data_IF_898045616890
#
_entry.id   IF_898045616890
#
_cell.length_a   1.000
_cell.length_b   1.000
_cell.length_c   1.000
_cell.angle_alpha   90.00
_cell.angle_beta   90.00
_cell.angle_gamma   90.00
#
_symmetry.space_group_name_H-M   'P 1'
#
loop_
_entity.id
_entity.type
_entity.pdbx_description
1 polymer ?
#
# COMPACT_ATOMS: atom_id res chain seq x y z
N UNK A 1 12.26 -3.05 30.60
CA UNK A 1 12.09 -3.09 29.55
C UNK A 1 13.03 -1.95 29.08
N UNK A 2 13.62 -2.06 28.69
CA UNK A 2 14.67 -1.00 27.68
C UNK A 2 13.62 -0.21 26.80
N UNK A 3 12.92 1.08 27.71
CA UNK A 3 12.32 2.20 26.80
C UNK A 3 12.54 2.46 25.96
N UNK A 4 13.24 1.77 24.55
CA UNK A 4 13.50 1.88 22.99
C UNK A 4 12.24 2.89 22.43
N UNK A 5 12.94 3.86 21.91
CA UNK A 5 11.83 3.86 20.55
C UNK A 5 10.32 3.21 20.50
N UNK A 6 10.56 2.44 19.55
CA UNK A 6 10.20 1.40 19.40
C UNK A 6 8.73 1.06 20.13
N UNK A 7 9.56 0.79 21.39
CA UNK A 7 8.61 -0.17 22.24
C UNK A 7 7.60 1.32 22.80
N UNK A 8 8.20 2.80 22.93
CA UNK A 8 7.37 3.75 23.00
C UNK A 8 5.75 3.94 21.76
N UNK A 9 6.92 3.98 20.22
CA UNK A 9 5.82 3.95 19.64
C UNK A 9 4.51 3.04 19.71
N UNK A 10 4.73 2.18 20.15
CA UNK A 10 4.42 0.70 20.27
C UNK A 10 3.08 0.47 21.53
N UNK A 11 3.63 1.63 22.10
CA UNK A 11 2.34 1.43 23.57
C UNK A 11 1.62 2.83 22.96
N UNK A 12 2.17 3.84 22.33
CA UNK A 12 1.28 4.59 21.72
C UNK A 12 0.00 4.57 20.95
N UNK A 13 0.47 3.43 19.80
CA UNK A 13 -0.19 3.06 19.24
C UNK A 13 -1.85 1.93 20.17
N UNK A 14 -0.84 0.78 20.19
CA UNK A 14 -2.22 0.29 21.26
C UNK A 14 -2.90 1.14 21.97
N UNK A 15 -2.85 2.09 22.94
CA UNK A 15 -3.43 3.05 23.43
C UNK A 15 -4.45 3.72 22.51
N UNK A 16 -3.89 4.04 21.44
CA UNK A 16 -5.06 5.11 20.48
C UNK A 16 -6.17 4.08 19.95
N UNK A 17 -5.76 2.77 19.78
CA UNK A 17 -6.59 2.00 19.43
C UNK A 17 -7.44 1.51 20.55
N UNK A 18 -6.92 1.28 21.74
CA UNK A 18 -7.82 0.62 22.63
C UNK A 18 -8.97 1.77 22.99
N UNK A 19 -8.62 3.31 22.88
CA UNK A 19 -9.88 4.22 22.95
C UNK A 19 -10.65 3.99 21.89
N UNK A 20 -10.27 3.19 20.60
CA UNK A 20 -10.80 3.37 19.32
C UNK A 20 -11.92 2.07 19.79
N UNK A 21 -12.05 1.38 20.74
CA UNK A 21 -13.05 0.13 20.90
C UNK A 21 -12.58 -1.31 20.60
N UNK A 22 -11.02 -1.30 20.12
CA UNK A 22 -10.49 -2.72 20.03
C UNK A 22 -10.50 -3.36 21.02
N UNK A 23 -11.43 -5.29 21.01
CA UNK A 23 -10.99 -5.83 21.54
C UNK A 23 -9.68 -6.31 22.01
N UNK A 24 -9.52 -6.94 23.63
CA UNK A 24 -8.21 -7.02 23.92
C UNK A 24 -7.16 -8.19 22.96
N UNK A 25 -8.14 -9.45 22.33
CA UNK A 25 -7.76 -10.11 21.14
C UNK A 25 -7.35 -8.96 20.32
N UNK A 26 -7.73 -8.43 19.56
CA UNK A 26 -7.36 -8.05 18.31
C UNK A 26 -6.44 -6.57 18.73
N UNK A 27 -6.01 -5.95 20.18
CA UNK A 27 -4.91 -5.11 20.45
C UNK A 27 -3.74 -6.44 20.50
N UNK A 28 -3.58 -7.90 21.02
CA UNK A 28 -2.64 -8.55 21.31
C UNK A 28 -2.32 -9.07 20.11
N UNK A 29 -3.13 -9.22 19.20
CA UNK A 29 -2.61 -9.47 17.74
C UNK A 29 -2.07 -8.61 16.81
N UNK A 30 -2.17 -7.40 16.90
CA UNK A 30 -1.58 -5.89 16.81
C UNK A 30 0.18 -6.06 17.24
N UNK A 31 0.08 -6.08 18.36
CA UNK A 31 1.46 -6.23 19.22
C UNK A 31 2.39 -7.41 18.80
N UNK A 32 1.99 -8.64 18.78
CA UNK A 32 2.56 -9.77 17.92
C UNK A 32 3.46 -9.15 17.06
N UNK A 33 2.26 -8.79 16.12
CA UNK A 33 3.02 -8.46 14.61
C UNK A 33 4.48 -7.07 14.53
N UNK A 34 3.72 -6.65 15.39
CA UNK A 34 4.74 -5.15 15.36
C UNK A 34 5.73 -5.87 16.42
N UNK A 35 5.69 -6.90 17.22
CA UNK A 35 6.82 -7.20 17.97
C UNK A 35 8.06 -8.14 17.36
N UNK A 36 7.43 -8.25 16.05
CA UNK A 36 7.84 -9.31 15.21
C UNK A 36 8.83 -8.19 13.87
N UNK A 37 8.32 -6.98 14.30
CA UNK A 37 8.83 -5.92 12.92
C UNK A 37 9.85 -5.55 14.07
N UNK A 38 9.76 -4.94 15.13
CA UNK A 38 10.84 -4.23 15.61
C UNK A 38 12.00 -4.59 15.65
N UNK A 39 12.56 -5.83 15.63
CA UNK A 39 14.29 -6.54 15.22
C UNK A 39 14.60 -5.37 14.27
N UNK A 40 14.25 -5.48 12.88
CA UNK A 40 14.05 -4.98 11.48
C UNK A 40 14.20 -3.53 11.96
N UNK A 41 13.60 -2.87 12.55
CA UNK A 41 13.40 -1.52 12.91
C UNK A 41 14.34 -0.67 13.81
N UNK A 42 14.56 -1.46 15.25
CA UNK A 42 15.63 -1.18 15.70
C UNK A 42 16.93 -0.41 15.35
N UNK A 43 17.27 0.46 15.98
CA UNK A 43 18.75 1.31 15.14
C UNK A 43 18.68 1.57 14.14
N UNK A 44 17.60 1.59 12.75
CA UNK A 44 17.78 2.04 12.02
C UNK A 44 17.05 3.65 11.61
N UNK A 45 17.69 4.33 10.54
CA UNK A 45 16.73 5.56 10.66
C UNK A 45 15.41 5.41 10.16
N UNK A 46 14.82 6.87 11.13
CA UNK A 46 13.22 7.05 10.71
C UNK A 46 12.85 8.08 9.45
N UNK A 47 13.18 6.63 8.67
CA UNK A 47 12.62 7.51 7.24
C UNK A 47 11.34 5.89 6.50
N UNK A 48 10.84 6.41 5.55
CA UNK A 48 9.84 5.74 5.30
C UNK A 48 11.09 4.84 4.40
N UNK A 49 11.95 4.96 3.63
CA UNK A 49 13.04 3.45 2.86
C UNK A 49 13.34 2.78 3.65
N UNK A 50 14.11 3.44 4.95
CA UNK A 50 14.80 2.30 6.12
C UNK A 50 13.67 1.38 6.41
N UNK A 51 12.31 1.69 6.64
CA UNK A 51 11.21 1.25 7.35
C UNK A 51 10.43 -0.05 5.84
N UNK A 52 10.45 0.57 4.88
CA UNK A 52 10.06 -0.58 4.00
C UNK A 52 11.32 -1.66 3.78
N UNK A 53 12.58 -1.27 3.91
CA UNK A 53 13.33 -2.46 3.66
C UNK A 53 13.71 -3.12 4.80
N UNK A 54 13.11 -2.81 6.15
CA UNK A 54 13.52 -2.97 7.32
C UNK A 54 11.82 -4.25 7.18
N UNK A 55 10.40 -3.81 6.40
CA UNK A 55 9.37 -4.75 6.02
C UNK A 55 9.67 -5.59 5.08
N UNK A 56 10.28 -5.62 4.26
CA UNK A 56 10.83 -6.17 3.31
C UNK A 56 11.82 -7.74 3.76
N UNK A 57 12.77 -7.54 4.74
CA UNK A 57 13.89 -8.09 5.36
C UNK A 57 12.59 -9.59 6.58
N UNK A 58 11.36 -8.48 6.94
CA UNK A 58 10.83 -9.26 7.61
C UNK A 58 9.83 -10.48 7.12
N UNK A 59 9.77 -9.86 5.24
CA UNK A 59 8.83 -10.58 4.57
C UNK A 59 9.15 -11.95 4.14
N UNK A 60 10.30 -11.32 3.64
CA UNK A 60 11.33 -12.40 3.19
C UNK A 60 11.62 -14.05 4.41
N UNK A 61 11.11 -13.61 5.61
CA UNK A 61 11.50 -14.44 6.32
C UNK A 61 9.86 -15.17 7.02
N UNK A 62 8.83 -14.61 6.36
CA UNK A 62 7.56 -14.38 6.69
C UNK A 62 6.81 -15.48 5.75
N UNK A 63 5.87 -16.67 6.26
CA UNK A 63 5.05 -17.20 5.13
C UNK A 63 4.43 -16.28 4.33
N UNK A 64 4.04 -16.66 3.14
CA UNK A 64 3.25 -15.57 1.97
C UNK A 64 1.85 -15.80 2.51
N UNK A 65 1.20 -16.68 3.27
CA UNK A 65 -0.23 -16.39 3.88
C UNK A 65 -0.09 -15.36 4.66
N UNK A 66 0.92 -14.96 5.28
CA UNK A 66 0.01 -13.86 6.44
C UNK A 66 0.48 -12.58 6.37
N UNK A 67 1.10 -12.49 4.91
CA UNK A 67 1.55 -11.14 4.46
C UNK A 67 0.14 -9.68 4.33
N UNK A 68 -1.16 -10.63 4.30
CA UNK A 68 -2.44 -10.05 3.77
C UNK A 68 -2.48 -9.39 5.28
N UNK A 69 -2.45 -10.21 6.21
CA UNK A 69 -2.61 -9.76 7.88
C UNK A 69 -1.70 -8.97 8.50
N UNK A 70 -0.27 -8.93 7.85
CA UNK A 70 0.70 -8.45 8.77
C UNK A 70 0.79 -6.64 8.09
N UNK A 71 0.69 -6.57 6.65
CA UNK A 71 0.76 -5.39 5.94
C UNK A 71 -0.21 -4.32 6.27
N UNK A 72 -1.40 -4.17 6.89
CA UNK A 72 -2.03 -3.06 7.38
C UNK A 72 -1.64 -2.84 8.24
N UNK A 73 -1.35 -3.87 9.75
CA UNK A 73 -0.69 -3.21 11.16
C UNK A 73 0.88 -2.73 10.95
N UNK A 74 1.36 -3.14 10.21
CA UNK A 74 2.76 -2.48 10.02
C UNK A 74 2.60 -1.09 9.64
N UNK A 75 1.58 -1.02 8.30
CA UNK A 75 1.31 0.19 7.69
C UNK A 75 0.56 1.33 8.72
N UNK A 76 -0.04 1.13 9.36
CA UNK A 76 -0.80 1.85 10.80
C UNK A 76 0.61 2.11 11.82
N UNK A 77 1.21 1.13 11.91
CA UNK A 77 2.26 1.76 13.10
C UNK A 77 3.12 2.81 12.59
N UNK A 78 3.76 2.82 10.84
CA UNK A 78 4.30 3.52 10.51
C UNK A 78 4.56 5.05 10.63
N UNK A 79 3.46 5.71 10.68
CA UNK A 79 3.56 6.89 11.86
C UNK A 79 3.95 6.96 13.08
N UNK A 80 3.45 6.09 13.77
CA UNK A 80 3.76 6.22 15.20
C UNK A 80 5.56 6.22 15.36
N UNK A 81 5.83 5.28 14.60
CA UNK A 81 7.14 4.63 14.89
C UNK A 81 7.94 6.38 14.22
N UNK A 82 7.26 6.66 13.22
CA UNK A 82 8.57 8.21 12.82
C UNK A 82 7.80 9.22 14.05
N UNK A 83 7.00 9.46 14.28
CA UNK A 83 6.51 9.96 15.55
C UNK A 83 5.64 11.41 14.42
N UNK A 84 5.19 10.68 13.48
CA UNK A 84 4.42 12.12 12.93
C UNK A 84 2.97 11.94 13.04
N UNK A 85 2.87 13.27 14.55
CA UNK A 85 1.47 13.55 14.67
C UNK A 85 0.58 13.89 13.75
N UNK A 86 0.72 14.18 12.90
CA UNK A 86 0.09 14.90 11.86
C UNK A 86 -0.43 14.33 11.11
N UNK A 87 0.01 12.70 10.62
CA UNK A 87 -0.11 11.68 9.88
C UNK A 87 -1.58 11.04 10.77
N UNK A 88 -0.97 10.46 12.13
CA UNK A 88 -1.69 9.74 13.52
C UNK A 88 -2.99 10.62 13.24
N UNK A 89 -2.99 11.98 13.60
CA UNK A 89 -4.59 12.43 13.26
C UNK A 89 -5.07 12.52 12.21
N UNK A 90 -4.68 13.19 11.29
CA UNK A 90 -5.49 12.97 9.71
C UNK A 90 -6.11 11.00 9.59
N UNK A 91 -5.47 10.29 10.00
CA UNK A 91 -5.46 8.85 10.01
C UNK A 91 -6.43 8.26 10.86
N UNK A 92 -6.87 9.14 11.75
CA UNK A 92 -7.77 8.75 12.91
C UNK A 92 -9.37 9.42 12.71
N UNK A 93 -9.27 10.39 11.94
CA UNK A 93 -10.11 11.31 11.32
C UNK A 93 -10.90 10.41 9.94
N UNK A 94 -9.91 9.92 9.26
CA UNK A 94 -10.39 8.76 8.24
C UNK A 94 -10.41 7.61 8.53
N UNK A 95 -10.46 7.47 10.41
CA UNK A 95 -11.09 5.55 10.66
C UNK A 95 -10.00 4.77 9.66
N UNK A 96 -9.02 5.30 9.58
CA UNK A 96 -7.75 4.58 8.90
C UNK A 96 -7.11 3.22 9.82
N UNK A 97 -7.75 3.30 10.60
CA UNK A 97 -7.11 2.07 11.84
C UNK A 97 -8.42 1.01 11.92
N UNK A 98 -8.19 -0.11 11.72
CA UNK A 98 -8.99 -1.24 10.90
C UNK A 98 -10.00 -1.88 12.17
N UNK A 99 -10.72 -0.79 12.69
CA UNK A 99 -11.81 -1.46 13.12
C UNK A 99 -12.86 -1.14 12.67
N UNK A 100 -13.26 -0.37 11.59
CA UNK A 100 -14.13 0.53 11.19
C UNK A 100 -13.81 0.99 9.27
N UNK A 101 -12.44 0.32 9.15
CA UNK A 101 -12.15 0.27 7.53
C UNK A 101 -12.84 -0.61 6.81
N UNK A 102 -14.17 0.12 5.80
CA UNK A 102 -14.44 -0.82 5.00
C UNK A 102 -14.27 -1.72 4.59
N UNK A 103 -15.01 -3.06 4.78
CA UNK A 103 -15.19 -4.39 4.86
C UNK A 103 -15.30 -4.61 3.55
N UNK A 104 -14.89 -3.50 2.42
CA UNK A 104 -15.18 -4.12 1.34
C UNK A 104 -12.93 -4.30 0.57
N UNK A 105 -13.62 -5.41 0.22
CA UNK A 105 -12.25 -6.44 -0.36
C UNK A 105 -13.01 -6.37 -1.80
N UNK A 106 -11.96 -6.41 -3.06
CA UNK A 106 -12.27 -7.26 -4.38
C UNK A 106 -12.80 -8.15 -3.94
N UNK A 107 -13.72 -8.50 -5.22
CA UNK A 107 -14.21 -9.92 -5.00
C UNK A 107 -13.16 -10.64 -5.21
N UNK A 108 -13.49 -11.91 -4.64
CA UNK A 108 -11.83 -13.20 -5.43
C UNK A 108 -12.33 -13.53 -6.47
N UNK A 109 -11.27 -13.39 -7.29
CA UNK A 109 -11.01 -13.32 -9.14
C UNK A 109 -9.76 -13.73 -9.17
N UNK A 110 -9.61 -15.55 -9.49
CA UNK A 110 -8.10 -15.73 -9.62
C UNK A 110 -7.70 -15.00 -10.73
N UNK A 111 -6.54 -14.56 -10.64
CA UNK A 111 -5.47 -13.97 -11.83
C UNK A 111 -5.59 -14.19 -12.93
N UNK A 112 -5.65 -15.27 -13.21
CA UNK A 112 -5.62 -15.95 -14.53
C UNK A 112 -6.76 -15.38 -15.28
N UNK A 113 -7.90 -15.20 -14.73
CA UNK A 113 -9.39 -14.87 -15.33
C UNK A 113 -9.22 -13.83 -15.76
N UNK A 114 -8.95 -12.70 -14.76
CA UNK A 114 -8.49 -11.14 -14.24
C UNK A 114 -7.67 -10.80 -15.75
N UNK A 115 -6.58 -11.57 -15.78
CA UNK A 115 -5.61 -11.24 -16.82
C UNK A 115 -5.83 -11.48 -18.22
N UNK A 116 -6.28 -12.49 -18.18
CA UNK A 116 -6.90 -13.31 -19.04
C UNK A 116 -8.04 -12.63 -20.29
N UNK A 117 -8.90 -11.74 -19.38
CA UNK A 117 -9.99 -11.12 -19.65
C UNK A 117 -9.31 -9.26 -19.69
N UNK A 118 -8.07 -9.45 -19.26
CA UNK A 118 -7.88 -7.94 -19.24
C UNK A 118 -7.98 -6.45 -20.54
N UNK A 119 -8.00 -7.15 -21.19
CA UNK A 119 -7.96 -6.60 -22.80
C UNK A 119 -9.12 -6.28 -23.05
N UNK A 120 -10.24 -7.19 -22.77
CA UNK A 120 -11.85 -7.24 -22.55
C UNK A 120 -12.28 -6.25 -22.00
N UNK A 121 -11.73 -5.57 -20.84
CA UNK A 121 -12.38 -4.86 -19.77
C UNK A 121 -12.24 -3.41 -20.39
N UNK A 122 -13.34 -2.65 -20.82
CA UNK A 122 -13.14 -1.06 -21.53
C UNK A 122 -13.18 -0.62 -19.89
N UNK A 123 -12.53 0.39 -20.03
CA UNK A 123 -12.17 1.56 -19.00
C UNK A 123 -13.24 2.77 -19.04
N UNK A 124 -13.65 3.55 -18.23
CA UNK A 124 -14.21 4.67 -18.30
C UNK A 124 -13.46 5.72 -18.74
N UNK A 125 -14.17 6.88 -19.00
CA UNK A 125 -13.17 7.81 -19.48
C UNK A 125 -12.48 8.88 -17.77
N UNK A 126 -13.24 8.60 -16.91
CA UNK A 126 -12.58 8.94 -15.49
C UNK A 126 -11.44 7.43 -15.28
N UNK A 127 -11.43 6.69 -15.79
CA UNK A 127 -10.33 5.76 -15.32
C UNK A 127 -9.14 5.79 -16.50
N UNK A 128 -9.85 6.04 -17.19
CA UNK A 128 -8.60 6.27 -18.18
C UNK A 128 -7.34 7.53 -18.00
N UNK A 129 -8.08 8.34 -17.84
CA UNK A 129 -7.29 9.63 -17.64
C UNK A 129 -5.96 9.69 -16.27
N UNK A 130 -6.36 8.80 -15.50
CA UNK A 130 -4.75 9.01 -14.67
C UNK A 130 -4.09 7.58 -15.68
N UNK A 131 -4.45 7.07 -15.89
CA UNK A 131 -3.47 5.46 -16.98
C UNK A 131 -2.91 6.60 -18.01
N UNK A 132 -3.37 7.33 -19.02
CA UNK A 132 -3.00 8.41 -19.94
C UNK A 132 -1.97 9.19 -19.03
N UNK A 133 -2.13 9.85 -18.14
CA UNK A 133 -0.85 10.69 -16.95
C UNK A 133 -0.32 9.77 -17.00
N UNK A 134 0.02 8.68 -16.14
CA UNK A 134 1.05 7.58 -15.96
C UNK A 134 1.80 7.44 -16.94
N UNK A 135 1.23 7.21 -18.32
CA UNK A 135 1.62 6.69 -19.41
C UNK A 135 2.63 7.50 -20.34
N UNK A 136 2.25 8.99 -20.23
CA UNK A 136 2.78 10.36 -21.07
C UNK A 136 3.92 10.71 -20.02
N UNK A 137 4.01 10.07 -18.24
CA UNK A 137 5.26 10.86 -17.28
C UNK A 137 6.07 9.40 -17.86
N UNK A 138 5.84 8.12 -18.26
CA UNK A 138 6.85 7.20 -18.31
C UNK A 138 7.60 7.51 -19.37
N UNK A 139 6.66 7.98 -20.85
CA UNK A 139 6.78 8.35 -21.80
C UNK A 139 8.38 9.20 -21.67
N UNK A 140 7.97 10.62 -20.91
CA UNK A 140 8.48 11.35 -21.21
C UNK A 140 10.17 10.79 -20.53
N UNK A 141 10.19 9.86 -19.31
CA UNK A 141 11.45 9.36 -18.84
C UNK A 141 11.80 8.73 -19.90
N UNK A 142 11.74 8.28 -20.82
CA UNK A 142 12.30 7.40 -21.67
C UNK A 142 12.05 5.98 -21.93
N UNK A 143 11.21 5.26 -20.68
CA UNK A 143 11.25 4.41 -20.81
C UNK A 143 10.80 3.52 -21.81
N UNK A 144 10.99 2.18 -21.89
CA UNK A 144 10.86 1.76 -23.40
C UNK A 144 9.15 1.29 -23.78
N UNK A 145 8.95 0.87 -24.75
CA UNK A 145 7.30 0.92 -24.75
C UNK A 145 7.13 -0.29 -24.31
N UNK A 146 8.04 -1.80 -24.46
CA UNK A 146 7.65 -2.98 -23.85
C UNK A 146 7.09 -2.56 -22.40
N UNK A 147 7.88 -1.90 -21.42
CA UNK A 147 7.83 -1.80 -20.13
C UNK A 147 6.36 -0.83 -19.81
N UNK A 148 6.25 0.09 -20.60
CA UNK A 148 4.85 1.26 -20.64
C UNK A 148 4.18 0.51 -20.91
N UNK A 149 3.83 -0.77 -21.69
CA UNK A 149 2.93 -1.37 -21.65
C UNK A 149 2.15 -2.59 -20.90
N UNK A 150 3.24 -3.08 -20.01
CA UNK A 150 3.02 -4.05 -18.32
C UNK A 150 2.93 -2.71 -17.45
N UNK A 151 3.28 -2.01 -17.37
CA UNK A 151 3.15 -1.07 -15.88
C UNK A 151 1.67 -0.54 -16.31
N UNK A 152 1.24 0.08 -17.44
CA UNK A 152 -0.25 0.26 -17.96
C UNK A 152 -1.29 -1.09 -17.66
N UNK A 153 -0.70 -2.36 -18.17
CA UNK A 153 -1.52 -3.39 -17.67
C UNK A 153 -1.85 -3.66 -16.08
N UNK A 154 -0.81 -3.53 -15.42
CA UNK A 154 -0.71 -3.84 -13.76
C UNK A 154 -1.19 -2.08 -13.31
N UNK A 155 -0.86 -1.19 -13.86
CA UNK A 155 -2.54 -0.10 -13.33
C UNK A 155 -3.65 -0.69 -13.62
N UNK A 156 -4.10 -0.79 -14.76
CA UNK A 156 -5.39 -1.30 -15.48
C UNK A 156 -5.95 -2.14 -14.25
N UNK A 157 -5.02 -2.98 -14.02
CA UNK A 157 -5.67 -4.26 -13.21
C UNK A 157 -6.16 -3.67 -11.33
N UNK A 158 -5.39 -3.06 -11.42
CA UNK A 158 -5.77 -2.52 -9.84
C UNK A 158 -7.02 -1.25 -9.89
N UNK A 159 -7.04 -0.72 -11.29
CA UNK A 159 -8.95 0.28 -11.70
C UNK A 159 -9.54 -0.87 -11.77
N UNK A 160 -9.43 -1.84 -12.03
CA UNK A 160 -10.60 -2.93 -12.16
C UNK A 160 -10.94 -3.40 -10.33
N UNK A 161 -10.16 -3.88 -9.77
CA UNK A 161 -10.59 -4.02 -8.45
C UNK A 161 -10.89 -2.76 -8.00
N UNK A 162 -10.64 -1.77 -7.76
CA UNK A 162 -11.05 -0.62 -7.65
C UNK A 162 -12.58 0.23 -7.75
N UNK A 163 -13.04 -0.77 -8.68
CA UNK A 163 -14.10 -0.24 -9.58
C UNK A 163 -15.23 -0.54 -8.58
N UNK A 164 -15.35 -1.43 -7.70
CA UNK A 164 -16.69 -1.92 -6.77
C UNK A 164 -15.96 -0.85 -4.99
N UNK A 165 -15.10 0.05 -5.20
CA UNK A 165 -15.12 0.64 -3.98
C UNK A 165 -15.78 1.39 -3.72
N UNK A 166 -16.52 1.71 -2.28
CA UNK A 166 -17.36 2.86 -2.50
C UNK A 166 -16.79 4.17 -2.48
N UNK A 167 -15.57 4.61 -2.11
CA UNK A 167 -14.93 5.81 -2.12
C UNK A 167 -14.13 5.76 -3.00
N UNK A 168 -13.51 6.95 -3.57
CA UNK A 168 -12.38 7.29 -4.05
C UNK A 168 -11.08 7.46 -2.56
N UNK A 169 -11.00 6.68 -1.62
CA UNK A 169 -9.76 6.72 -0.54
C UNK A 169 -8.69 5.86 -0.44
N UNK A 170 -7.56 6.57 0.14
CA UNK A 170 -6.13 5.99 0.30
C UNK A 170 -5.99 4.77 0.53
N UNK A 171 -6.84 4.22 1.79
CA UNK A 171 -7.10 2.97 2.17
C UNK A 171 -7.79 1.69 1.32
N UNK A 172 -8.54 2.35 0.73
CA UNK A 172 -9.51 1.63 -0.69
C UNK A 172 -8.53 1.32 -1.17
N UNK A 173 -7.74 2.33 -2.21
CA UNK A 173 -6.08 1.34 -2.89
C UNK A 173 -5.72 0.99 -2.58
N UNK A 174 -4.96 1.01 -0.99
CA UNK A 174 -4.31 -0.09 -0.29
C UNK A 174 -4.39 -1.09 -0.32
N UNK A 175 -6.02 -1.22 0.16
CA UNK A 175 -6.14 -2.61 -0.05
C UNK A 175 -6.81 -3.30 -1.26
N UNK A 176 -6.82 -2.67 -2.47
CA UNK A 176 -7.12 -3.18 -3.65
C UNK A 176 -5.20 -3.64 -4.43
N UNK A 177 -4.54 -2.83 -3.89
CA UNK A 177 -2.94 -2.88 -4.33
C UNK A 177 -2.40 -4.01 -3.60
N UNK A 178 -3.08 -4.47 -2.46
CA UNK A 178 -2.59 -5.91 -1.70
C UNK A 178 -3.14 -6.77 -1.77
N UNK A 179 -4.80 -6.87 -2.43
CA UNK A 179 -5.35 -7.79 -3.69
C UNK A 179 -4.53 -7.94 -4.66
N UNK A 180 -4.58 -7.11 -5.55
CA UNK A 180 -3.23 -6.82 -6.78
C UNK A 180 -2.13 -7.88 -6.28
N UNK A 181 -1.37 -7.80 -5.22
CA UNK A 181 -0.25 -8.07 -5.11
C UNK A 181 -0.53 -9.88 -4.69
N UNK A 182 -1.76 -10.22 -4.26
CA UNK A 182 -1.59 -11.58 -3.56
C UNK A 182 -1.75 -12.26 -5.22
N UNK A 183 -1.83 -12.11 -6.27
CA UNK A 183 -2.01 -12.33 -7.65
C UNK A 183 -0.92 -13.31 -7.93
N UNK A 184 0.53 -12.44 -7.78
CA UNK A 184 1.63 -12.74 -8.10
C UNK A 184 1.96 -13.81 -7.43
N UNK A 185 2.75 -14.62 -7.74
CA UNK A 185 4.25 -15.52 -7.24
C UNK A 185 5.34 -15.84 -6.83
N UNK A 186 5.97 -14.81 -7.70
CA UNK A 186 7.13 -14.89 -7.93
C UNK A 186 7.73 -13.78 -6.94
N UNK A 187 9.01 -13.58 -6.56
CA UNK A 187 9.30 -12.16 -5.87
C UNK A 187 9.36 -10.97 -6.89
N UNK A 188 10.24 -11.53 -8.04
CA UNK A 188 10.06 -10.25 -8.42
C UNK A 188 8.98 -10.01 -9.83
N UNK A 189 7.86 -10.31 -9.76
CA UNK A 189 6.55 -9.82 -10.32
C UNK A 189 5.92 -9.01 -9.36
N UNK A 190 6.20 -9.85 -7.90
CA UNK A 190 5.48 -8.81 -6.69
C UNK A 190 6.28 -7.57 -6.35
N UNK A 191 7.98 -7.43 -6.78
CA UNK A 191 8.26 -5.86 -6.36
C UNK A 191 7.70 -5.49 -7.69
N UNK A 192 7.96 -5.83 -8.53
CA UNK A 192 7.29 -4.79 -9.95
C UNK A 192 6.00 -4.17 -9.45
N UNK A 193 4.82 -5.24 -9.37
CA UNK A 193 3.83 -4.56 -8.73
C UNK A 193 3.19 -3.61 -7.87
N UNK A 194 4.45 -3.90 -6.96
CA UNK A 194 3.98 -3.33 -5.96
C UNK A 194 4.98 -1.66 -5.78
N UNK A 195 5.96 -2.02 -6.72
CA UNK A 195 6.34 0.05 -7.41
C UNK A 195 5.74 0.36 -8.59
N UNK A 196 5.02 -0.30 -9.35
CA UNK A 196 3.95 0.56 -9.98
C UNK A 196 2.54 0.91 -9.43
N UNK A 197 2.16 0.11 -8.50
CA UNK A 197 1.25 0.59 -8.05
C UNK A 197 1.43 1.11 -6.66
N UNK A 198 2.72 1.98 -6.85
CA UNK A 198 2.55 2.78 -5.69
C UNK A 198 3.13 4.16 -6.41
N UNK A 199 3.53 4.45 -7.52
CA UNK A 199 4.21 5.37 -8.30
C UNK A 199 2.47 5.60 -8.95
N UNK A 200 1.57 4.91 -9.35
CA UNK A 200 0.01 4.64 -10.02
C UNK A 200 -0.40 5.28 -8.77
N UNK A 201 0.00 5.24 -7.88
CA UNK A 201 -1.28 6.19 -6.78
C UNK A 201 -1.10 7.72 -6.90
N UNK A 202 -0.29 8.40 -6.78
CA UNK A 202 -0.31 9.92 -7.23
C UNK A 202 -1.22 10.27 -8.42
N UNK A 203 -1.64 9.34 -9.34
CA UNK A 203 -1.80 9.69 -10.56
C UNK A 203 -3.67 9.29 -10.34
N UNK A 204 -3.91 8.36 -9.79
CA UNK A 204 -5.19 7.46 -9.52
C UNK A 204 -5.53 8.54 -8.38
N UNK A 205 -4.79 8.78 -7.60
CA UNK A 205 -5.66 10.14 -6.39
C UNK A 205 -5.55 11.65 -7.04
N UNK A 206 -4.71 12.04 -7.72
CA UNK A 206 -4.93 13.60 -8.07
C UNK A 206 -5.39 13.69 -8.92
N UNK A 207 -6.73 12.47 -9.93
CA UNK A 207 -7.16 12.64 -11.09
C UNK A 207 -8.09 14.14 -12.10
N UNK A 208 -7.59 15.32 -11.65
CA UNK A 208 -7.56 16.91 -12.00
C UNK A 208 -6.97 17.43 -11.61
N UNK A 209 -6.19 17.72 -12.00
CA UNK A 209 -4.99 18.53 -11.91
C UNK A 209 -4.58 18.93 -10.73
N UNK A 210 -2.87 18.34 -10.49
CA UNK A 210 -1.78 19.75 -9.88
C UNK A 210 -0.55 19.34 -10.47
N UNK A 211 0.05 20.38 -11.03
CA UNK A 211 1.68 20.20 -11.72
C UNK A 211 2.30 20.49 -10.64
N UNK A 212 2.07 20.86 -9.64
CA UNK A 212 2.98 21.14 -8.33
C UNK A 212 2.93 20.00 -7.48
N UNK A 213 3.02 18.83 -7.70
CA UNK A 213 3.14 17.33 -6.70
C UNK A 213 4.44 17.10 -6.70
N UNK A 214 5.04 16.60 -5.84
CA UNK A 214 6.44 16.42 -6.29
C UNK A 214 6.35 14.88 -7.10
N UNK A 215 6.71 14.90 -8.35
CA UNK A 215 6.69 13.44 -9.29
C UNK A 215 7.72 12.67 -8.67
N UNK A 216 6.75 11.73 -8.23
CA UNK A 216 7.63 10.42 -8.07
C UNK A 216 8.49 9.76 -8.64
N UNK A 217 10.09 9.61 -8.00
CA UNK A 217 10.93 9.24 -8.67
C UNK A 217 10.70 7.83 -9.62
N UNK A 218 10.67 7.87 -10.66
CA UNK A 218 10.35 6.97 -11.43
C UNK A 218 11.71 6.15 -11.16
N UNK A 219 11.49 5.00 -10.83
CA UNK A 219 12.62 3.90 -10.73
C UNK A 219 12.67 2.73 -11.85
N UNK A 220 12.78 3.69 -13.05
CA UNK A 220 13.39 3.57 -14.55
C UNK A 220 13.71 4.84 -15.12
N UNK A 221 14.14 5.54 -14.31
CA UNK A 221 14.74 6.92 -14.94
C UNK A 221 15.94 6.66 -14.73
N UNK A 222 16.76 5.53 -15.79
CA UNK A 222 17.78 5.62 -15.83
C UNK A 222 18.76 5.98 -17.35
#
# INVERSE_FOLDING_TARGET
MVNSREHVALSAYLNLLERKGFTKAELRQREVIILKLIPWIESIHCDGNAFRDAVDQLFKNLDKSLWFSYLPVIREFFSFWIDDIKAIVAMNQDNAFGANLIKWRPGETELKDLWGSLDKHTLTKLEMQPLEEYEKVLRGNGVEDFVISACKKLAKLLLILLRNAPHKQPVAYRHALDANLTLFSSNEAYKVTLKVGREFYYFWKNGVHVIDSPQPTLAYAA
#
